data_IF_615514621847
#
_entry.id   IF_615514621847
#
_cell.length_a   1.000
_cell.length_b   1.000
_cell.length_c   1.000
_cell.angle_alpha   90.00
_cell.angle_beta   90.00
_cell.angle_gamma   90.00
#
_symmetry.space_group_name_H-M   'P 1'
#
loop_
_entity.id
_entity.type
_entity.pdbx_description
1 polymer ?
#
# COMPACT_ATOMS: atom_id res chain seq x y z
N UNK A 1 18.94 -28.34 39.23
CA UNK A 1 17.86 -28.45 39.28
C UNK A 1 17.13 -27.73 37.79
N UNK A 2 16.97 -28.37 36.54
CA UNK A 2 16.85 -27.86 35.68
C UNK A 2 14.99 -27.03 35.71
N UNK A 3 15.17 -25.40 35.65
CA UNK A 3 14.24 -24.27 35.51
C UNK A 3 13.32 -24.08 36.41
N UNK A 4 12.97 -22.54 36.68
CA UNK A 4 12.46 -22.24 38.01
C UNK A 4 10.78 -22.44 37.79
N UNK A 5 9.90 -23.18 38.27
CA UNK A 5 8.67 -23.47 38.41
C UNK A 5 7.68 -22.41 38.06
N UNK A 6 8.23 -21.10 38.72
CA UNK A 6 7.56 -19.43 38.74
C UNK A 6 7.67 -19.17 37.25
N UNK A 7 8.07 -19.64 36.31
CA UNK A 7 8.63 -19.46 35.22
C UNK A 7 8.07 -19.96 33.81
N UNK A 8 8.52 -21.39 34.62
CA UNK A 8 8.36 -22.08 33.08
C UNK A 8 7.23 -23.75 33.73
N UNK A 9 6.32 -23.79 35.12
CA UNK A 9 5.20 -24.97 35.23
C UNK A 9 5.23 -26.38 34.63
N UNK A 10 6.21 -26.58 33.81
CA UNK A 10 6.18 -27.77 32.80
C UNK A 10 6.13 -27.65 31.18
N UNK A 11 5.66 -26.13 31.43
CA UNK A 11 5.71 -25.95 29.96
C UNK A 11 6.32 -24.67 29.74
N UNK A 12 6.93 -24.89 28.34
CA UNK A 12 8.06 -24.15 28.03
C UNK A 12 8.15 -21.89 27.32
N UNK A 13 6.61 -22.18 27.61
CA UNK A 13 6.13 -20.65 27.01
C UNK A 13 5.70 -19.63 27.96
N UNK A 14 6.67 -19.98 29.56
CA UNK A 14 6.24 -18.43 30.18
C UNK A 14 4.62 -18.50 30.69
N UNK A 15 4.34 -17.50 32.10
CA UNK A 15 3.17 -17.12 32.44
C UNK A 15 2.48 -16.04 31.59
N UNK A 16 1.20 -15.84 31.74
CA UNK A 16 0.27 -14.90 30.72
C UNK A 16 0.81 -13.75 31.42
N UNK A 17 0.65 -13.56 32.26
CA UNK A 17 1.66 -12.04 32.94
C UNK A 17 2.54 -11.52 32.06
N UNK A 18 3.47 -12.28 31.99
CA UNK A 18 5.04 -12.50 31.47
C UNK A 18 4.50 -11.95 29.55
N UNK A 19 4.02 -12.73 29.02
CA UNK A 19 3.72 -12.42 27.43
C UNK A 19 3.16 -11.13 27.73
N UNK A 20 1.94 -11.29 28.16
CA UNK A 20 1.35 -9.46 28.37
C UNK A 20 2.65 -8.62 28.38
N UNK A 21 3.56 -8.84 29.13
CA UNK A 21 5.02 -7.63 30.00
C UNK A 21 5.59 -7.45 28.03
N UNK A 22 5.50 -8.55 27.38
CA UNK A 22 6.26 -8.50 26.48
C UNK A 22 5.83 -7.81 25.37
N UNK A 23 4.57 -8.66 25.22
CA UNK A 23 3.52 -7.71 24.40
C UNK A 23 3.07 -6.04 24.47
N UNK A 24 3.22 -5.79 25.55
CA UNK A 24 3.20 -4.10 26.03
C UNK A 24 4.32 -3.34 25.44
N UNK A 25 5.29 -4.08 25.92
CA UNK A 25 6.68 -3.46 25.79
C UNK A 25 6.70 -3.10 24.10
N UNK A 26 6.51 -4.24 23.18
CA UNK A 26 6.61 -4.13 22.00
C UNK A 26 6.12 -3.72 21.09
N UNK A 27 4.10 -3.11 21.67
CA UNK A 27 3.50 -2.23 21.21
C UNK A 27 4.00 -0.63 21.97
N UNK A 28 4.75 -0.86 22.50
CA UNK A 28 5.06 0.54 23.28
C UNK A 28 6.44 0.83 22.16
N UNK A 29 7.45 -0.05 22.32
CA UNK A 29 8.79 0.18 21.34
C UNK A 29 8.59 0.86 19.67
N UNK A 30 7.28 0.00 19.53
CA UNK A 30 6.80 0.43 18.23
C UNK A 30 6.12 1.95 18.19
N UNK A 31 5.70 2.14 18.90
CA UNK A 31 4.61 3.42 19.42
C UNK A 31 5.72 4.64 19.91
N UNK A 32 7.37 4.61 19.70
CA UNK A 32 8.37 5.00 20.12
C UNK A 32 9.12 5.27 18.88
N UNK A 33 9.24 4.25 18.04
CA UNK A 33 9.82 4.00 16.84
C UNK A 33 9.70 4.16 15.77
N UNK A 34 8.59 3.70 15.71
CA UNK A 34 7.83 2.87 14.16
C UNK A 34 7.04 4.94 14.42
N UNK A 35 6.22 4.75 12.58
CA UNK A 35 5.65 5.87 11.89
C UNK A 35 4.24 5.48 11.99
N UNK A 36 3.34 6.45 11.68
CA UNK A 36 1.94 6.58 11.63
C UNK A 36 1.78 5.98 10.01
N UNK A 37 1.23 4.55 9.74
CA UNK A 37 0.67 4.10 8.56
C UNK A 37 -0.51 3.98 8.41
N UNK A 38 -1.74 4.61 7.51
CA UNK A 38 -3.06 4.13 7.31
C UNK A 38 -2.89 2.55 6.39
N UNK A 39 -3.74 1.61 6.99
CA UNK A 39 -3.68 0.56 6.77
C UNK A 39 -5.30 0.57 6.14
N UNK A 40 -5.36 0.23 5.01
CA UNK A 40 -6.34 -0.17 4.18
C UNK A 40 -6.84 -1.41 3.67
N UNK A 41 -7.79 -2.03 3.85
CA UNK A 41 -8.08 -3.31 3.50
C UNK A 41 -8.96 -3.77 2.21
N UNK A 42 -8.68 -4.47 1.54
CA UNK A 42 -9.29 -4.66 0.14
C UNK A 42 -10.62 -4.86 0.23
N UNK A 43 -11.94 -4.32 -0.65
CA UNK A 43 -13.25 -5.13 -0.93
C UNK A 43 -13.22 -5.29 -2.44
N UNK A 44 -13.71 -6.89 -2.20
CA UNK A 44 -13.99 -7.35 -3.45
C UNK A 44 -15.12 -6.76 -4.12
N UNK A 45 -15.17 -6.25 -5.27
CA UNK A 45 -16.57 -5.67 -6.52
C UNK A 45 -16.89 -6.96 -7.50
N UNK A 46 -17.71 -7.31 -7.06
CA UNK A 46 -18.26 -8.34 -8.20
C UNK A 46 -17.36 -9.89 -8.57
N UNK A 47 -17.41 -10.43 -7.92
CA UNK A 47 -17.02 -11.67 -8.15
C UNK A 47 -17.75 -12.31 -8.98
N UNK A 48 -17.20 -12.89 -10.48
CA UNK A 48 -17.96 -13.77 -11.37
C UNK A 48 -17.45 -15.02 -11.25
N UNK A 49 -17.62 -15.82 -10.08
CA UNK A 49 -17.95 -17.14 -9.68
C UNK A 49 -17.66 -18.46 -11.39
N UNK A 50 -17.93 -17.87 -12.42
CA UNK A 50 -18.26 -18.85 -13.80
C UNK A 50 -16.85 -18.67 -14.08
N UNK A 51 -16.12 -17.70 -14.24
CA UNK A 51 -15.08 -17.51 -14.91
C UNK A 51 -13.75 -17.16 -14.18
N UNK A 52 -13.75 -16.87 -12.59
CA UNK A 52 -12.79 -17.24 -12.23
C UNK A 52 -11.79 -15.70 -12.48
N UNK A 53 -12.78 -14.67 -13.18
CA UNK A 53 -11.67 -13.38 -13.62
C UNK A 53 -11.55 -12.81 -12.46
N UNK A 54 -10.52 -11.85 -12.39
CA UNK A 54 -9.67 -11.10 -11.07
C UNK A 54 -10.37 -10.62 -11.06
N UNK A 55 -10.74 -9.83 -9.88
CA UNK A 55 -11.67 -9.26 -9.38
C UNK A 55 -11.36 -8.15 -8.76
N UNK A 56 -11.80 -6.67 -9.50
CA UNK A 56 -11.22 -5.24 -9.67
C UNK A 56 -11.33 -5.17 -7.96
N UNK A 57 -10.35 -4.42 -7.31
CA UNK A 57 -10.25 -4.53 -5.74
C UNK A 57 -10.51 -2.95 -5.53
N UNK A 58 -11.30 -2.73 -4.06
CA UNK A 58 -11.77 -1.54 -3.90
C UNK A 58 -11.27 -1.20 -2.47
N UNK A 59 -11.05 0.18 -2.90
CA UNK A 59 -10.51 0.63 -1.22
C UNK A 59 -11.45 1.61 -0.54
N UNK A 60 -12.41 1.48 0.46
CA UNK A 60 -13.00 2.49 1.15
C UNK A 60 -12.86 2.77 2.53
N UNK A 61 -12.11 2.63 3.17
CA UNK A 61 -11.87 2.24 4.55
C UNK A 61 -10.30 2.53 4.60
N UNK A 62 -9.83 3.18 5.78
CA UNK A 62 -8.29 3.44 5.99
C UNK A 62 -8.25 3.22 7.43
N UNK A 63 -7.50 2.72 8.33
CA UNK A 63 -7.11 2.70 10.12
C UNK A 63 -5.79 3.77 10.30
N UNK A 64 -5.73 4.43 10.97
CA UNK A 64 -4.44 4.44 11.27
C UNK A 64 -3.50 3.53 12.53
N UNK A 65 -2.61 3.39 12.33
CA UNK A 65 -1.65 1.86 13.05
C UNK A 65 -0.01 2.37 12.92
N UNK A 66 0.12 2.57 13.96
CA UNK A 66 1.81 2.30 14.39
C UNK A 66 2.33 0.85 13.61
N UNK A 67 3.58 1.26 12.84
CA UNK A 67 4.18 -0.03 12.20
C UNK A 67 5.60 0.65 12.12
N UNK A 68 6.27 -0.18 12.08
CA UNK A 68 7.84 0.26 12.30
C UNK A 68 8.63 -0.35 10.72
N UNK A 69 9.16 0.73 10.10
CA UNK A 69 9.55 0.31 8.67
C UNK A 69 11.19 -0.94 8.74
N UNK A 70 11.71 -1.72 9.04
CA UNK A 70 12.49 -2.45 8.54
C UNK A 70 13.30 -2.24 7.46
N UNK A 71 14.16 -1.81 7.27
CA UNK A 71 15.10 -1.10 6.42
C UNK A 71 15.88 -2.36 5.79
N UNK A 72 15.76 -2.99 4.58
CA UNK A 72 16.25 -4.19 3.83
C UNK A 72 17.75 -4.16 3.48
N UNK A 73 18.58 -3.33 4.41
CA UNK A 73 19.49 -3.25 4.13
C UNK A 73 20.43 -4.14 4.19
N UNK A 74 20.93 -4.66 3.09
CA UNK A 74 21.35 -5.82 2.65
C UNK A 74 21.16 -7.33 2.41
N UNK A 75 20.73 -7.51 1.42
CA UNK A 75 20.82 -8.77 0.41
C UNK A 75 22.06 -8.31 -0.44
N UNK A 76 23.29 -8.81 0.54
CA UNK A 76 24.62 -9.11 -0.08
C UNK A 76 25.32 -10.03 -1.02
N UNK A 77 24.49 -10.17 -1.84
CA UNK A 77 24.71 -11.81 -2.11
C UNK A 77 24.05 -11.63 -3.69
N UNK A 78 23.13 -11.34 -3.30
CA UNK A 78 22.28 -11.63 -5.09
C UNK A 78 21.73 -10.29 -6.47
N UNK A 79 22.13 -9.18 -5.79
CA UNK A 79 21.85 -7.97 -6.16
C UNK A 79 22.45 -7.64 -7.97
N UNK A 80 23.82 -8.44 -8.02
CA UNK A 80 24.50 -9.05 -9.07
C UNK A 80 23.16 -9.75 -10.24
N UNK A 81 22.40 -10.76 -9.92
CA UNK A 81 21.73 -11.59 -10.92
C UNK A 81 21.16 -11.06 -11.29
N UNK A 82 20.05 -10.12 -10.56
CA UNK A 82 18.84 -9.43 -11.28
C UNK A 82 19.20 -8.05 -11.92
N UNK A 83 20.38 -7.26 -12.00
CA UNK A 83 20.96 -6.07 -12.52
C UNK A 83 20.98 -6.27 -14.63
N UNK A 84 21.40 -7.45 -14.91
CA UNK A 84 22.05 -8.14 -15.97
C UNK A 84 20.34 -8.32 -16.72
N UNK A 85 19.37 -8.53 -16.42
CA UNK A 85 18.32 -9.04 -17.11
C UNK A 85 17.06 -7.68 -17.41
N UNK A 86 17.57 -6.75 -17.10
CA UNK A 86 16.82 -5.32 -17.66
C UNK A 86 14.95 -5.30 -16.64
N UNK A 87 15.28 -5.85 -15.72
CA UNK A 87 14.35 -6.32 -14.60
C UNK A 87 13.97 -4.84 -13.77
N UNK A 88 12.82 -4.31 -13.82
CA UNK A 88 12.23 -3.42 -12.84
C UNK A 88 12.74 -3.63 -11.22
N UNK A 89 13.93 -2.51 -11.00
CA UNK A 89 13.59 -2.74 -9.39
C UNK A 89 12.72 -2.00 -8.60
N UNK A 90 11.83 -2.98 -8.23
CA UNK A 90 10.61 -2.60 -7.56
C UNK A 90 11.24 -2.31 -5.99
N UNK A 91 10.61 -1.14 -5.28
CA UNK A 91 11.12 -0.74 -4.28
C UNK A 91 10.65 -1.62 -3.41
N UNK A 92 11.15 -2.52 -2.41
CA UNK A 92 10.60 -2.97 -1.43
C UNK A 92 10.44 -2.25 -0.21
N UNK A 93 9.47 -2.88 0.60
CA UNK A 93 9.89 -2.75 2.22
C UNK A 93 9.36 -3.66 3.08
N UNK A 94 9.45 -3.53 4.30
CA UNK A 94 9.48 -4.65 5.30
C UNK A 94 8.54 -3.75 6.52
N UNK A 95 7.35 -3.95 6.51
CA UNK A 95 6.66 -3.17 7.90
C UNK A 95 6.52 -4.01 8.80
N UNK A 96 6.52 -3.86 10.00
CA UNK A 96 6.51 -4.38 11.51
C UNK A 96 5.43 -4.61 12.03
N UNK A 97 4.27 -4.42 12.48
CA UNK A 97 3.04 -4.51 13.09
C UNK A 97 3.20 -5.36 14.20
N UNK A 98 2.95 -4.92 15.31
CA UNK A 98 2.17 -5.19 16.56
C UNK A 98 1.32 -6.21 16.51
N UNK A 99 1.10 -7.50 16.68
CA UNK A 99 0.10 -8.26 16.81
C UNK A 99 -1.58 -7.59 17.61
N UNK A 100 -1.09 -7.12 19.10
CA UNK A 100 -2.20 -6.81 19.60
C UNK A 100 -2.36 -5.54 19.65
N UNK A 101 -1.80 -4.88 18.10
CA UNK A 101 -2.63 -3.62 17.85
C UNK A 101 -3.55 -3.91 16.81
N UNK A 102 -2.91 -4.93 16.12
CA UNK A 102 -3.72 -5.42 14.93
C UNK A 102 -5.11 -6.03 15.59
N UNK A 103 -5.26 -6.84 16.81
CA UNK A 103 -6.32 -7.33 17.37
C UNK A 103 -7.02 -6.69 17.86
N UNK A 104 -6.45 -4.88 18.24
CA UNK A 104 -7.16 -3.85 18.59
C UNK A 104 -7.91 -3.10 17.51
N UNK A 105 -7.58 -2.83 16.39
CA UNK A 105 -7.81 -2.31 15.21
C UNK A 105 -9.57 -3.11 14.87
N UNK A 106 -9.09 -4.55 14.54
CA UNK A 106 -10.03 -5.45 14.12
C UNK A 106 -11.41 -5.46 15.02
N UNK A 107 -11.52 -5.65 16.42
CA UNK A 107 -12.22 -5.63 17.48
C UNK A 107 -13.04 -4.14 17.53
N UNK A 108 -12.07 -2.95 17.52
CA UNK A 108 -13.17 -1.77 17.55
C UNK A 108 -13.70 -1.02 16.54
N UNK A 109 -13.57 -2.17 15.27
CA UNK A 109 -13.51 -1.62 13.90
C UNK A 109 -15.11 -2.40 13.98
N UNK A 110 -16.23 -2.00 14.20
CA UNK A 110 -17.45 -2.05 13.77
C UNK A 110 -18.03 -2.21 12.40
N UNK A 111 -18.49 -3.36 11.68
CA UNK A 111 -18.72 -3.46 10.25
C UNK A 111 -17.99 -3.53 9.23
N UNK A 112 -16.15 -3.08 9.86
CA UNK A 112 -15.40 -3.39 8.34
C UNK A 112 -15.53 -5.22 7.93
N UNK A 113 -15.04 -4.84 6.76
CA UNK A 113 -15.07 -6.25 5.83
C UNK A 113 -13.50 -6.89 5.65
N UNK A 114 -12.92 -7.03 6.49
CA UNK A 114 -11.82 -7.39 6.78
C UNK A 114 -12.01 -8.73 5.74
N UNK A 115 -11.26 -9.09 4.91
CA UNK A 115 -10.74 -10.32 4.48
C UNK A 115 -10.19 -11.39 4.90
N UNK A 116 -10.92 -12.67 5.25
CA UNK A 116 -10.53 -13.69 6.22
C UNK A 116 -10.45 -13.44 7.32
N UNK A 117 -11.73 -12.66 7.93
CA UNK A 117 -12.17 -12.78 8.76
C UNK A 117 -11.37 -12.14 10.12
N UNK A 118 -10.28 -11.04 9.90
CA UNK A 118 -9.69 -10.55 10.87
C UNK A 118 -8.33 -10.75 11.17
N UNK A 119 -7.86 -12.12 11.14
CA UNK A 119 -7.44 -13.21 11.85
C UNK A 119 -5.48 -12.54 11.55
N UNK A 120 -5.25 -11.68 10.83
CA UNK A 120 -3.99 -11.10 10.52
C UNK A 120 -4.19 -10.25 9.11
N UNK A 121 -3.11 -9.18 9.18
CA UNK A 121 -3.70 -8.79 7.97
C UNK A 121 -3.67 -9.27 6.54
N UNK A 122 -3.71 -9.28 5.59
CA UNK A 122 -3.81 -10.07 4.39
C UNK A 122 -3.28 -9.54 3.43
N UNK A 123 -3.07 -10.26 2.18
CA UNK A 123 -2.13 -10.43 1.04
C UNK A 123 -3.04 -9.44 0.40
N UNK A 124 -2.41 -8.05 -0.74
CA UNK A 124 -3.31 -7.31 -1.60
C UNK A 124 -4.03 -5.96 -0.92
N UNK A 125 -3.74 -6.12 0.45
CA UNK A 125 -4.35 -5.06 1.55
C UNK A 125 -3.15 -4.36 1.39
N UNK A 126 -3.64 -2.89 1.29
CA UNK A 126 -2.91 -1.70 1.00
C UNK A 126 -2.36 -0.88 2.20
N UNK A 127 -1.07 -0.40 2.33
CA UNK A 127 -0.75 0.62 3.01
C UNK A 127 0.23 2.18 2.61
N UNK A 128 -0.17 3.39 3.03
CA UNK A 128 -0.31 4.65 2.77
C UNK A 128 0.14 5.07 3.59
N UNK A 129 1.51 5.54 3.48
CA UNK A 129 2.65 6.31 4.24
C UNK A 129 3.09 7.65 3.84
N UNK A 130 2.23 8.40 5.24
CA UNK A 130 1.85 10.19 4.70
C UNK A 130 3.04 10.72 4.43
N UNK A 131 4.09 10.01 5.13
CA UNK A 131 5.69 10.77 4.80
C UNK A 131 6.14 10.88 3.32
N UNK A 132 6.64 9.75 2.95
CA UNK A 132 6.66 10.01 1.46
C UNK A 132 5.52 9.67 0.42
N UNK A 133 4.41 9.58 0.98
CA UNK A 133 3.33 10.29 0.10
C UNK A 133 3.17 8.81 -0.73
N UNK A 134 3.57 7.34 -0.26
CA UNK A 134 3.29 6.37 -1.19
C UNK A 134 2.47 5.15 -0.41
N UNK A 135 2.10 4.50 -2.00
CA UNK A 135 1.14 3.64 -1.28
C UNK A 135 1.79 2.28 -1.41
N UNK A 136 1.95 1.17 -0.93
CA UNK A 136 2.81 -0.27 -0.51
C UNK A 136 1.83 -1.06 -0.69
N UNK A 137 1.65 -2.52 -1.81
CA UNK A 137 0.80 -3.64 -1.48
C UNK A 137 1.47 -4.33 -0.82
N UNK A 138 0.93 -5.35 0.46
CA UNK A 138 1.47 -5.59 0.99
C UNK A 138 1.12 -7.66 0.18
N UNK A 139 2.78 -7.75 -0.22
CA UNK A 139 2.98 -9.12 -0.82
C UNK A 139 2.67 -10.70 -0.23
N UNK A 140 3.15 -10.52 1.06
CA UNK A 140 3.32 -11.37 1.87
C UNK A 140 3.53 -11.34 3.42
N UNK A 141 3.05 -12.01 4.24
CA UNK A 141 2.83 -11.42 5.84
C UNK A 141 3.33 -13.11 6.27
N UNK A 142 4.67 -12.22 6.97
CA UNK A 142 5.61 -13.53 7.55
C UNK A 142 4.47 -13.87 9.13
N UNK A 143 4.18 -14.86 9.36
CA UNK A 143 3.55 -15.49 10.72
C UNK A 143 4.66 -16.65 11.30
N UNK A 144 5.56 -16.68 10.74
CA UNK A 144 6.70 -18.33 11.30
C UNK A 144 7.86 -17.98 11.56
N UNK A 145 8.19 -16.58 12.27
CA UNK A 145 9.49 -16.93 13.11
C UNK A 145 9.66 -18.03 13.40
N UNK A 146 11.08 -18.87 13.34
CA UNK A 146 11.94 -19.74 14.22
C UNK A 146 11.65 -19.46 16.02
N UNK A 147 11.94 -18.52 16.31
CA UNK A 147 11.89 -17.82 17.47
C UNK A 147 10.89 -17.11 18.16
N UNK A 148 10.05 -18.47 18.71
CA UNK A 148 8.80 -18.15 19.43
C UNK A 148 9.28 -17.75 20.68
N UNK A 149 8.70 -16.11 20.98
CA UNK A 149 9.51 -15.59 22.49
C UNK A 149 7.99 -16.07 23.12
N UNK A 150 8.34 -17.00 24.36
CA UNK A 150 7.60 -17.37 25.54
C UNK A 150 6.39 -17.97 24.82
N UNK A 151 6.90 -18.43 23.08
CA UNK A 151 5.70 -19.54 22.48
C UNK A 151 4.71 -18.89 21.94
N UNK A 152 4.64 -17.89 21.88
CA UNK A 152 3.74 -16.58 21.05
C UNK A 152 4.94 -15.83 19.77
N UNK A 153 4.14 -15.28 19.15
CA UNK A 153 4.08 -14.44 18.00
C UNK A 153 3.69 -12.59 18.64
N UNK A 154 4.24 -11.95 18.74
CA UNK A 154 4.08 -10.72 19.02
C UNK A 154 4.13 -9.70 17.96
N UNK A 155 4.81 -10.11 16.97
CA UNK A 155 4.72 -9.14 15.60
C UNK A 155 4.19 -9.65 14.33
N UNK A 156 3.78 -9.30 13.29
CA UNK A 156 3.75 -9.23 11.91
C UNK A 156 4.80 -8.53 11.00
N UNK A 157 5.35 -9.44 10.37
CA UNK A 157 6.07 -8.64 9.42
C UNK A 157 5.62 -8.36 7.98
N UNK A 158 5.46 -7.60 7.08
CA UNK A 158 4.59 -7.57 6.08
C UNK A 158 5.62 -7.07 5.11
N UNK A 159 6.19 -8.33 4.25
CA UNK A 159 6.69 -7.82 2.75
C UNK A 159 5.85 -6.83 1.62
N UNK A 160 6.20 -5.93 1.55
CA UNK A 160 5.56 -5.00 1.00
C UNK A 160 6.23 -4.58 -0.22
N UNK A 161 5.79 -4.25 -1.41
CA UNK A 161 6.19 -3.41 -3.09
C UNK A 161 5.64 -2.59 -3.22
N UNK A 162 6.19 -1.76 -3.75
CA UNK A 162 5.34 -0.24 -4.08
C UNK A 162 4.16 -0.53 -4.77
N UNK A 163 2.58 -0.12 -4.58
CA UNK A 163 1.58 0.02 -5.54
C UNK A 163 1.34 0.69 -7.21
N UNK A 164 1.44 -0.40 -7.62
CA UNK A 164 0.94 0.04 -9.12
C UNK A 164 -0.61 0.29 -9.62
N UNK A 165 -0.63 1.19 -9.51
CA UNK A 165 -2.48 1.56 -10.28
C UNK A 165 -2.73 0.93 -11.43
N UNK A 166 -3.79 0.07 -11.13
CA UNK A 166 -4.46 -0.23 -11.93
C UNK A 166 -6.03 -0.42 -12.38
N UNK A 167 -6.31 0.89 -12.33
CA UNK A 167 -7.96 1.31 -11.84
C UNK A 167 -8.82 0.89 -11.03
N UNK A 168 -7.96 0.62 -9.95
CA UNK A 168 -8.86 0.60 -8.17
C UNK A 168 -9.48 1.67 -7.85
N UNK A 169 -10.57 1.22 -7.55
CA UNK A 169 -11.31 2.66 -6.97
C UNK A 169 -10.63 2.53 -5.34
N UNK A 170 -10.17 4.02 -4.61
CA UNK A 170 -9.56 4.48 -3.93
C UNK A 170 -10.59 5.63 -3.38
N UNK A 171 -11.49 5.54 -2.79
CA UNK A 171 -12.15 6.58 -1.96
C UNK A 171 -12.46 6.32 -0.19
N UNK A 172 -11.33 6.44 0.21
CA UNK A 172 -10.99 6.39 1.77
C UNK A 172 -11.71 7.45 2.51
N UNK A 173 -11.97 8.58 1.79
CA UNK A 173 -12.05 10.10 2.64
C UNK A 173 -11.25 10.86 3.03
N UNK A 174 -9.73 10.49 3.08
CA UNK A 174 -8.88 11.15 3.26
C UNK A 174 -7.58 11.88 1.98
N UNK A 175 -8.39 13.24 1.97
CA UNK A 175 -7.73 14.04 0.54
C UNK A 175 -6.51 13.57 0.11
N UNK A 176 -5.01 13.21 1.15
CA UNK A 176 -4.49 12.67 0.37
C UNK A 176 -4.01 11.61 0.06
N UNK A 177 -4.70 10.14 0.28
CA UNK A 177 -5.00 9.20 0.09
C UNK A 177 -5.58 9.20 -1.62
N UNK A 178 -7.01 10.25 -1.22
CA UNK A 178 -7.82 9.75 -2.76
C UNK A 178 -7.31 10.81 -3.79
N UNK A 179 -6.56 11.72 -3.11
CA UNK A 179 -5.89 12.74 -4.49
C UNK A 179 -4.45 11.64 -5.12
N UNK A 180 -3.89 10.87 -4.64
CA UNK A 180 -3.36 9.79 -5.51
C UNK A 180 -3.75 8.82 -6.59
N UNK A 181 -5.22 8.67 -6.26
CA UNK A 181 -6.24 7.87 -7.25
C UNK A 181 -6.48 9.69 -8.36
N UNK A 182 -6.79 10.40 -7.78
CA UNK A 182 -6.82 11.45 -8.81
C UNK A 182 -5.78 12.13 -10.11
N UNK A 183 -4.61 11.81 -9.19
CA UNK A 183 -3.53 11.31 -10.12
C UNK A 183 -3.27 10.72 -11.17
N UNK A 184 -3.19 9.28 -10.66
CA UNK A 184 -2.92 8.37 -11.37
C UNK A 184 -4.01 8.13 -12.82
N UNK A 185 -5.52 8.15 -12.25
CA UNK A 185 -6.62 7.59 -12.53
C UNK A 185 -6.56 8.36 -14.37
N UNK A 186 -6.90 7.37 -15.22
CA UNK A 186 -7.00 7.62 -16.86
C UNK A 186 -8.34 7.96 -16.95
N UNK A 187 -9.12 8.54 -16.30
CA UNK A 187 -10.23 8.71 -16.35
C UNK A 187 -10.97 10.01 -16.57
N UNK A 188 -10.98 10.05 -18.27
CA UNK A 188 -11.52 11.56 -18.54
C UNK A 188 -12.47 12.30 -17.99
N UNK A 189 -13.22 11.40 -17.64
CA UNK A 189 -14.69 12.16 -16.86
C UNK A 189 -14.51 12.83 -15.53
N UNK A 190 -13.40 12.71 -15.10
CA UNK A 190 -13.14 13.62 -13.64
C UNK A 190 -12.66 15.27 -14.41
N UNK A 191 -12.70 15.55 -15.52
CA UNK A 191 -12.07 16.64 -16.03
C UNK A 191 -13.30 16.89 -16.99
N UNK A 192 -14.26 16.85 -17.16
CA UNK A 192 -15.57 17.13 -17.72
C UNK A 192 -16.11 18.70 -16.62
N UNK A 193 -16.89 19.74 -17.80
CA UNK A 193 -17.53 20.82 -17.14
C UNK A 193 -18.87 19.90 -16.96
N UNK A 194 -19.20 20.22 -15.84
CA UNK A 194 -19.97 19.85 -14.95
C UNK A 194 -21.07 21.43 -14.73
N UNK A 195 -22.49 21.23 -14.79
CA UNK A 195 -23.28 22.56 -14.39
C UNK A 195 -23.37 23.09 -12.89
N UNK A 196 -23.26 24.22 -12.50
CA UNK A 196 -22.98 24.81 -11.14
C UNK A 196 -24.13 23.55 -9.65
N UNK A 197 -25.36 23.34 -10.18
CA UNK A 197 -26.17 22.62 -9.76
C UNK A 197 -26.08 21.32 -9.98
N UNK A 198 -25.16 20.79 -10.39
CA UNK A 198 -24.49 19.33 -10.50
C UNK A 198 -26.14 17.91 -11.00
N UNK A 199 -26.47 19.57 -11.93
CA UNK A 199 -27.84 18.49 -12.83
C UNK A 199 -27.19 17.39 -13.70
N UNK A 200 -26.16 17.65 -14.48
CA UNK A 200 -25.15 17.29 -15.25
C UNK A 200 -24.09 18.08 -16.20
N UNK A 201 -23.82 17.16 -17.19
CA UNK A 201 -22.63 18.57 -17.95
C UNK A 201 -23.03 19.02 -18.63
N UNK A 202 -22.10 19.69 -19.60
CA UNK A 202 -22.25 21.04 -20.63
C UNK A 202 -22.43 19.56 -21.73
N UNK A 203 -22.90 19.75 -22.70
CA UNK A 203 -22.91 18.30 -23.67
C UNK A 203 -22.97 19.38 -24.71
N UNK A 204 -22.44 19.09 -26.04
CA UNK A 204 -22.18 19.58 -27.61
C UNK A 204 -23.60 18.78 -28.41
N UNK A 205 -23.72 19.40 -29.12
CA UNK A 205 -24.92 19.32 -29.77
C UNK A 205 -25.35 17.24 -31.11
N UNK A 206 -23.66 17.38 -30.75
CA UNK A 206 -23.33 15.71 -30.90
C UNK A 206 -24.07 14.80 -29.87
N UNK A 207 -24.20 15.23 -28.65
CA UNK A 207 -23.99 14.33 -27.67
C UNK A 207 -22.78 14.24 -26.90
N UNK A 208 -21.65 14.36 -27.22
CA UNK A 208 -20.16 14.62 -26.69
C UNK A 208 -20.15 15.45 -25.41
N UNK A 209 -19.05 15.31 -24.15
CA UNK A 209 -19.45 16.37 -23.28
C UNK A 209 -18.38 17.09 -23.48
N UNK A 210 -17.88 18.40 -23.11
CA UNK A 210 -16.67 19.22 -22.83
C UNK A 210 -16.04 18.84 -21.98
N UNK A 211 -14.26 18.56 -22.54
CA UNK A 211 -13.54 17.88 -21.12
C UNK A 211 -12.65 19.09 -21.14
N UNK A 212 -12.12 19.44 -20.10
CA UNK A 212 -10.50 20.62 -20.00
C UNK A 212 -9.51 20.33 -20.58
N UNK A 213 -8.52 20.62 -21.72
CA UNK A 213 -7.40 20.76 -21.72
C UNK A 213 -6.52 20.20 -21.11
N UNK A 214 -6.44 20.40 -20.06
CA UNK A 214 -5.78 19.88 -18.17
C UNK A 214 -5.48 18.55 -18.25
N UNK A 215 -6.20 17.85 -18.99
CA UNK A 215 -6.42 16.12 -19.16
C UNK A 215 -4.92 15.86 -19.78
N UNK A 216 -4.17 15.76 -18.93
CA UNK A 216 -3.32 14.78 -19.32
C UNK A 216 -3.01 13.24 -18.71
N UNK A 217 -2.80 12.38 -19.33
CA UNK A 217 -2.36 11.17 -19.28
C UNK A 217 -0.98 11.35 -19.13
N UNK A 218 -0.62 11.14 -17.59
CA UNK A 218 0.77 11.25 -16.84
C UNK A 218 0.45 9.47 -16.54
N UNK A 219 2.00 9.22 -17.51
CA UNK A 219 2.00 8.04 -17.06
C UNK A 219 2.70 8.01 -15.79
N UNK A 220 1.79 6.90 -14.97
CA UNK A 220 1.80 6.86 -13.80
C UNK A 220 3.44 6.81 -13.18
N UNK A 221 3.03 8.07 -12.28
CA UNK A 221 4.25 8.53 -11.84
C UNK A 221 4.76 8.13 -10.56
N UNK A 222 5.92 7.35 -10.52
CA UNK A 222 6.30 6.52 -9.14
C UNK A 222 6.65 7.68 -8.73
N UNK A 223 6.38 8.00 -6.97
CA UNK A 223 6.46 8.69 -5.87
C UNK A 223 7.52 10.14 -6.19
N UNK A 224 7.13 10.94 -5.88
CA UNK A 224 7.95 12.40 -6.06
C UNK A 224 9.05 12.39 -5.36
N UNK A 225 9.70 11.21 -4.48
CA UNK A 225 10.89 11.74 -4.09
C UNK A 225 11.87 10.70 -4.34
N UNK A 226 11.59 10.06 -5.32
CA UNK A 226 12.71 9.33 -6.44
C UNK A 226 12.29 10.09 -8.53
N UNK A 227 12.49 11.29 -8.50
CA UNK A 227 12.86 11.77 -9.18
C UNK A 227 14.47 11.61 -9.46
N UNK A 228 15.05 10.60 -10.29
CA UNK A 228 16.01 11.06 -11.09
C UNK A 228 15.72 11.90 -11.99
N UNK A 229 15.66 12.89 -12.46
CA UNK A 229 15.83 14.27 -13.01
C UNK A 229 16.20 13.92 -14.42
N UNK A 230 15.32 12.63 -15.17
CA UNK A 230 14.80 12.47 -16.22
C UNK A 230 14.63 13.53 -16.95
N UNK A 231 15.36 15.06 -17.48
CA UNK A 231 14.87 16.00 -17.84
C UNK A 231 14.59 14.68 -19.34
N UNK A 232 12.98 14.67 -19.49
CA UNK A 232 13.16 14.06 -20.71
C UNK A 232 12.42 15.18 -21.74
N UNK A 233 13.67 15.89 -22.37
CA UNK A 233 14.18 16.74 -23.41
C UNK A 233 13.05 15.58 -24.43
N UNK A 234 11.68 16.38 -24.56
CA UNK A 234 10.88 15.47 -25.86
C UNK A 234 11.82 15.51 -27.12
N UNK A 235 12.06 13.96 -27.22
CA UNK A 235 13.06 13.12 -27.94
C UNK A 235 12.51 13.80 -29.76
N UNK A 236 11.50 13.53 -29.66
CA UNK A 236 10.65 14.65 -30.98
C UNK A 236 10.32 16.12 -30.80
N UNK A 237 11.13 17.24 -30.92
CA UNK A 237 11.18 18.35 -31.24
C UNK A 237 11.11 18.93 -32.74
N UNK A 238 9.25 18.96 -32.84
CA UNK A 238 9.27 19.30 -34.12
C UNK A 238 9.29 20.71 -34.71
N UNK A 239 9.73 21.90 -33.63
CA UNK A 239 9.72 22.83 -34.07
C UNK A 239 10.97 23.22 -35.24
N UNK A 240 11.89 22.31 -35.23
CA UNK A 240 12.94 22.40 -35.91
C UNK A 240 12.98 22.25 -37.27
N UNK A 241 13.17 22.97 -38.45
CA UNK A 241 12.98 22.98 -39.52
C UNK A 241 14.26 21.69 -40.44
N UNK A 242 13.61 20.66 -40.79
CA UNK A 242 14.82 20.13 -41.50
C UNK A 242 16.10 20.51 -42.49
N UNK A 243 17.31 20.32 -41.74
CA UNK A 243 18.07 21.06 -42.16
C UNK A 243 19.24 20.09 -43.51
N UNK A 244 18.23 19.54 -44.07
CA UNK A 244 18.35 18.58 -45.46
C UNK A 244 17.38 18.74 -46.44
N UNK A 245 16.75 19.85 -46.33
CA UNK A 245 16.29 20.65 -47.26
C UNK A 245 15.20 20.38 -48.00
N UNK A 246 14.07 21.17 -48.14
CA UNK A 246 12.79 21.21 -48.76
C UNK A 246 12.97 21.68 -50.26
N UNK A 247 12.86 21.36 -51.05
CA UNK A 247 12.91 22.18 -52.49
C UNK A 247 11.19 22.39 -52.91
#
# INVERSE_FOLDING_TARGET
MATNFYFQSGDTSGTTAEQRLVEDLVVESLKIYGHDIYYMPRTFVNTDTIFDEDELSKFEQAYPVEMYLENAEGFEGDGELFQRFGLEIRDQATFVMSRKRWDDVVSNTDGASFVGGGARPMEGDLLFFPKTKSLFEIKFVEFQDPFYQLGKIYVFKMKCELFEYSSEAIDTGIADIDQLEDDNTVDQRLFQLVLEDASGNIILEDGGSLIKEDYAIKPSVQGDDFKAVETATNILDFTESNPFGDF
#
